data_IF_598056866028
#
_entry.id   IF_598056866028
#
_cell.length_a   1.000
_cell.length_b   1.000
_cell.length_c   1.000
_cell.angle_alpha   90.00
_cell.angle_beta   90.00
_cell.angle_gamma   90.00
#
_symmetry.space_group_name_H-M   'P 1'
#
loop_
_entity.id
_entity.type
_entity.pdbx_description
1 polymer ?
#
# COMPACT_ATOMS: atom_id res chain seq x y z
N UNK A 1 2.21 -6.36 4.37
CA UNK A 1 1.18 -5.80 5.51
C UNK A 1 0.57 -4.25 5.65
N UNK A 2 0.65 -3.64 4.42
CA UNK A 2 -0.18 -2.90 4.01
C UNK A 2 -1.75 -3.64 3.35
N UNK A 3 -1.67 -4.51 2.30
CA UNK A 3 -2.51 -5.10 1.97
C UNK A 3 -3.24 -5.97 2.96
N UNK A 4 -2.74 -6.92 4.14
CA UNK A 4 -3.95 -7.74 5.22
C UNK A 4 -4.55 -6.39 5.68
N UNK A 5 -3.81 -5.49 6.27
CA UNK A 5 -4.22 -4.20 7.20
C UNK A 5 -5.13 -3.32 6.55
N UNK A 6 -5.36 -3.25 5.33
CA UNK A 6 -6.42 -2.20 4.27
C UNK A 6 -7.71 -3.77 4.14
N UNK A 7 -7.27 -4.87 3.94
CA UNK A 7 -8.21 -5.72 3.82
C UNK A 7 -9.35 -5.60 5.39
N UNK A 8 -8.42 -5.72 6.16
CA UNK A 8 -9.05 -5.51 7.54
C UNK A 8 -10.20 -4.79 8.43
N UNK A 9 -9.48 -3.33 7.81
CA UNK A 9 -9.97 -1.88 7.67
C UNK A 9 -11.35 -2.27 6.66
N UNK A 10 -11.51 -2.65 5.36
CA UNK A 10 -12.32 -2.42 4.47
C UNK A 10 -13.14 -3.28 4.80
N UNK A 11 -13.25 -4.60 5.44
CA UNK A 11 -14.16 -5.69 6.16
C UNK A 11 -14.83 -4.88 7.37
N UNK A 12 -13.95 -4.34 8.21
CA UNK A 12 -14.82 -3.67 9.21
C UNK A 12 -15.65 -2.88 9.14
N UNK A 13 -14.87 -2.04 8.00
CA UNK A 13 -15.99 -0.68 7.20
C UNK A 13 -17.18 -1.25 6.59
N UNK A 14 -17.25 -2.30 6.39
CA UNK A 14 -18.50 -2.64 5.62
C UNK A 14 -19.57 -3.84 6.68
N UNK A 15 -18.49 -4.17 7.60
CA UNK A 15 -19.95 -4.65 8.85
C UNK A 15 -20.34 -3.84 9.51
N UNK A 16 -19.63 -2.38 10.16
CA UNK A 16 -20.01 -1.48 10.61
C UNK A 16 -21.04 -0.49 10.05
N UNK A 17 -21.15 -0.40 8.18
CA UNK A 17 -22.26 0.30 7.80
C UNK A 17 -23.03 -0.83 8.04
N UNK A 18 -23.05 -2.01 8.02
CA UNK A 18 -24.65 -2.37 8.93
C UNK A 18 -25.04 -2.07 10.00
N UNK A 19 -24.06 -2.12 11.16
CA UNK A 19 -24.53 -1.95 12.28
C UNK A 19 -24.68 -0.31 12.91
N UNK A 20 -23.54 0.29 12.42
CA UNK A 20 -23.65 1.74 13.26
C UNK A 20 -22.70 2.45 11.78
N UNK A 21 -23.66 3.63 10.98
CA UNK A 21 -23.29 3.93 9.84
C UNK A 21 -22.29 5.13 9.97
N UNK A 22 -22.59 6.22 11.38
CA UNK A 22 -21.96 6.86 11.75
C UNK A 22 -20.69 6.68 11.99
N UNK A 23 -20.17 5.70 12.47
CA UNK A 23 -19.31 4.91 13.29
C UNK A 23 -18.25 4.43 12.08
N UNK A 24 -18.93 3.71 11.05
CA UNK A 24 -18.17 3.47 9.51
C UNK A 24 -17.57 4.50 8.71
N UNK A 25 -18.37 5.87 8.79
CA UNK A 25 -17.94 7.28 8.06
C UNK A 25 -16.47 7.57 8.66
N UNK A 26 -16.70 7.18 10.28
CA UNK A 26 -15.87 7.63 11.22
C UNK A 26 -14.34 7.18 11.10
N UNK A 27 -14.46 6.08 10.73
CA UNK A 27 -13.67 5.15 10.24
C UNK A 27 -13.11 5.12 8.73
N UNK A 28 -13.89 5.46 8.09
CA UNK A 28 -13.30 5.35 6.32
C UNK A 28 -12.41 6.85 6.52
N UNK A 29 -13.08 7.68 7.31
CA UNK A 29 -12.04 9.32 7.24
C UNK A 29 -10.97 9.05 8.05
N UNK A 30 -10.85 8.56 8.94
CA UNK A 30 -9.67 8.20 9.68
C UNK A 30 -9.02 7.34 8.90
N UNK A 31 -9.01 6.45 7.89
CA UNK A 31 -8.62 5.70 7.33
C UNK A 31 -7.70 6.54 6.27
N UNK A 32 -8.76 7.63 5.37
CA UNK A 32 -8.14 8.26 4.32
C UNK A 32 -7.54 9.56 5.05
N UNK A 33 -6.87 10.15 6.64
CA UNK A 33 -6.31 10.82 6.90
C UNK A 33 -4.90 11.03 6.48
N UNK A 34 -3.74 10.03 6.35
CA UNK A 34 -2.84 9.97 5.58
C UNK A 34 -1.96 10.09 4.45
N UNK A 35 -3.48 10.52 3.34
CA UNK A 35 -3.74 10.46 2.45
C UNK A 35 -3.43 12.51 1.63
N UNK A 36 -4.36 12.85 2.96
CA UNK A 36 -5.01 14.35 3.12
C UNK A 36 -3.21 14.88 3.56
N UNK A 37 -2.44 14.42 4.08
CA UNK A 37 -0.84 14.75 4.98
C UNK A 37 -0.07 14.81 3.62
N UNK A 38 0.99 15.46 3.54
CA UNK A 38 2.06 15.29 2.67
C UNK A 38 2.80 13.74 3.23
N UNK A 39 3.24 13.07 2.47
CA UNK A 39 4.01 12.07 2.52
C UNK A 39 5.55 12.16 3.12
N UNK A 40 6.16 13.38 3.25
CA UNK A 40 7.11 13.97 4.19
C UNK A 40 6.89 14.08 5.60
N UNK A 41 5.23 14.74 5.70
CA UNK A 41 4.36 14.90 7.05
C UNK A 41 4.42 13.56 7.80
N UNK A 42 3.98 12.24 6.51
CA UNK A 42 3.76 11.01 7.32
C UNK A 42 5.37 10.66 7.51
N UNK A 43 6.42 10.99 7.26
CA UNK A 43 7.54 10.17 7.11
C UNK A 43 8.03 11.04 8.83
N UNK A 44 7.70 12.25 8.23
CA UNK A 44 8.20 12.77 10.39
C UNK A 44 7.54 12.20 11.55
N UNK A 45 5.86 12.27 11.07
CA UNK A 45 5.24 11.46 12.11
C UNK A 45 5.62 10.50 12.99
N UNK A 46 6.14 9.25 11.72
CA UNK A 46 6.60 8.11 11.99
C UNK A 46 8.23 8.41 13.00
N UNK A 47 8.62 9.13 12.47
CA UNK A 47 10.01 9.47 13.04
C UNK A 47 10.26 9.80 14.21
N UNK A 48 9.73 10.76 14.82
CA UNK A 48 9.01 11.35 15.97
C UNK A 48 8.18 10.39 16.77
N UNK A 49 7.46 9.55 16.53
CA UNK A 49 6.93 8.40 17.19
C UNK A 49 8.05 7.55 17.71
N UNK A 50 8.75 7.23 17.06
CA UNK A 50 10.03 6.12 17.24
C UNK A 50 10.86 6.77 18.00
N UNK A 51 11.57 8.11 17.80
CA UNK A 51 12.27 9.03 19.06
C UNK A 51 11.37 9.04 20.14
N UNK A 52 10.08 9.33 20.41
CA UNK A 52 9.09 9.22 21.28
C UNK A 52 9.10 8.43 22.36
N UNK A 53 8.96 7.01 21.85
CA UNK A 53 9.04 5.45 22.13
C UNK A 53 10.42 5.32 22.36
N UNK A 54 11.60 5.79 22.34
CA UNK A 54 12.80 5.43 23.05
C UNK A 54 13.80 4.48 22.45
N UNK A 55 12.92 3.73 20.90
CA UNK A 55 13.22 3.01 20.48
C UNK A 55 14.70 3.52 19.39
N UNK A 56 15.54 3.62 20.04
CA UNK A 56 17.01 3.86 20.17
C UNK A 56 17.89 2.90 18.93
N UNK A 57 17.52 1.46 18.52
CA UNK A 57 17.72 0.94 17.97
C UNK A 57 16.88 0.35 16.42
N UNK A 58 15.53 1.71 16.50
CA UNK A 58 15.02 1.02 15.51
C UNK A 58 15.42 2.15 14.09
N UNK A 59 16.27 3.38 14.53
CA UNK A 59 16.69 4.25 13.56
C UNK A 59 17.45 3.31 12.76
N UNK A 60 18.21 2.14 13.13
CA UNK A 60 19.53 1.21 11.98
C UNK A 60 18.57 0.42 10.95
N UNK A 61 17.02 0.16 11.51
CA UNK A 61 15.50 -1.10 11.53
C UNK A 61 15.74 -0.50 9.80
N UNK A 62 16.42 -1.55 8.86
CA UNK A 62 15.98 -1.18 7.54
C UNK A 62 14.92 -1.04 6.86
N UNK A 63 13.94 -1.57 8.38
CA UNK A 63 12.07 -1.58 7.39
C UNK A 63 11.68 -0.19 7.96
N UNK A 64 12.30 0.56 8.46
CA UNK A 64 11.40 1.82 9.29
C UNK A 64 11.08 2.52 8.15
N UNK A 65 11.41 2.85 6.67
CA UNK A 65 10.75 3.60 5.67
C UNK A 65 9.65 2.69 5.43
N UNK A 66 9.34 1.34 5.65
CA UNK A 66 8.03 0.59 5.05
C UNK A 66 6.82 0.97 5.80
N UNK A 67 7.06 1.53 7.51
CA UNK A 67 6.00 1.57 8.29
C UNK A 67 5.05 3.24 7.83
N UNK A 68 5.96 4.01 7.35
CA UNK A 68 5.66 5.26 6.27
C UNK A 68 4.80 4.98 5.06
N UNK A 69 5.60 4.11 4.34
CA UNK A 69 5.06 3.79 2.80
C UNK A 69 3.51 2.63 3.15
N UNK A 70 3.51 2.31 4.21
CA UNK A 70 2.47 1.12 5.13
C UNK A 70 1.65 2.32 5.30
N UNK A 71 1.48 3.04 6.25
CA UNK A 71 0.33 4.30 6.08
C UNK A 71 0.16 5.11 4.83
N UNK A 72 1.09 5.49 4.33
CA UNK A 72 0.47 6.11 2.74
C UNK A 72 -0.34 4.65 1.77
N UNK A 73 -0.20 3.32 2.02
CA UNK A 73 -0.72 2.87 1.21
C UNK A 73 -1.51 2.48 0.98
N UNK A 74 -2.15 2.03 2.84
CA UNK A 74 -3.30 1.59 2.95
C UNK A 74 -4.45 1.98 2.80
N UNK A 75 -4.66 3.29 2.84
CA UNK A 75 -6.09 4.35 2.11
C UNK A 75 -5.98 3.33 0.83
N UNK A 76 -5.47 3.24 -0.39
CA UNK A 76 -5.26 2.67 -1.34
C UNK A 76 -6.28 1.13 -1.75
N UNK A 77 -5.33 0.61 -0.51
CA UNK A 77 -5.92 -0.63 -0.47
C UNK A 77 -7.72 -0.82 0.07
N UNK A 78 -8.10 -0.15 0.97
CA UNK A 78 -9.46 0.16 1.46
C UNK A 78 -10.22 0.40 0.15
N UNK A 79 -9.50 1.76 -0.18
CA UNK A 79 -10.46 1.99 -1.55
C UNK A 79 -10.54 1.10 -2.66
N UNK A 80 -9.94 0.08 -3.07
CA UNK A 80 -9.59 -1.32 -3.96
C UNK A 80 -10.85 -1.80 -3.58
N UNK A 81 -10.43 -2.39 -1.98
CA UNK A 81 -11.28 -3.33 -1.82
C UNK A 81 -12.65 -3.35 -1.16
N UNK A 82 -12.96 -1.99 -0.38
CA UNK A 82 -14.31 -1.87 -0.14
C UNK A 82 -15.21 -2.16 -1.00
N UNK A 83 -14.70 -1.55 -2.12
CA UNK A 83 -16.54 -1.64 -3.26
C UNK A 83 -16.41 -3.00 -4.13
N UNK A 84 -15.14 -4.15 -4.13
CA UNK A 84 -15.12 -5.70 -3.98
C UNK A 84 -15.98 -6.24 -2.95
N UNK A 85 -15.49 -5.73 -1.50
CA UNK A 85 -16.29 -6.42 -0.71
C UNK A 85 -17.60 -6.56 -0.42
N UNK A 86 -18.00 -5.09 -0.81
CA UNK A 86 -19.43 -4.61 -0.86
C UNK A 86 -20.51 -5.05 -2.41
N UNK A 87 -19.35 -5.59 -3.05
CA UNK A 87 -20.16 -6.57 -4.23
C UNK A 87 -20.06 -7.75 -4.00
N UNK A 88 -19.71 -8.63 -3.22
CA UNK A 88 -19.94 -9.69 -2.52
C UNK A 88 -21.07 -10.23 -2.11
N UNK A 89 -21.71 -10.95 -2.59
CA UNK A 89 -23.31 -11.63 -2.47
C UNK A 89 -23.00 -12.65 -1.41
N UNK A 90 -23.72 -11.83 0.05
CA UNK A 90 -23.30 -12.69 1.30
C UNK A 90 -24.26 -14.18 1.36
N UNK A 91 -24.93 -14.34 0.29
CA UNK A 91 -25.49 -16.05 0.20
C UNK A 91 -23.60 -16.69 0.10
N UNK A 92 -23.29 -16.37 -0.56
CA UNK A 92 -21.60 -17.67 -0.70
C UNK A 92 -21.09 -17.92 0.79
N UNK A 93 -21.06 -17.14 1.73
CA UNK A 93 -20.64 -17.09 2.88
C UNK A 93 -21.63 -17.69 3.95
N UNK A 94 -23.14 -17.84 3.88
CA UNK A 94 -24.34 -18.52 4.18
C UNK A 94 -24.04 -19.67 3.94
N UNK A 95 -24.24 -19.87 2.87
CA UNK A 95 -24.10 -21.46 2.15
C UNK A 95 -23.01 -21.83 3.17
N UNK A 96 -21.99 -21.77 2.78
CA UNK A 96 -20.97 -22.60 3.01
C UNK A 96 -20.49 -22.48 4.75
N UNK A 97 -21.63 -21.62 5.46
CA UNK A 97 -21.65 -21.71 6.78
C UNK A 97 -22.24 -23.14 7.26
N UNK A 98 -23.69 -23.16 6.40
CA UNK A 98 -24.72 -24.13 6.14
C UNK A 98 -24.11 -25.63 5.92
N UNK A 99 -22.98 -25.52 4.98
CA UNK A 99 -22.21 -26.85 4.73
C UNK A 99 -21.18 -26.92 6.19
N UNK A 100 -21.20 -26.18 7.07
CA UNK A 100 -20.25 -26.32 8.06
C UNK A 100 -19.04 -26.14 8.22
N UNK A 101 -18.57 -25.16 6.49
CA UNK A 101 -16.87 -24.86 6.59
C UNK A 101 -16.75 -23.59 8.02
N UNK A 102 -15.89 -24.24 8.41
CA UNK A 102 -15.10 -22.67 9.46
C UNK A 102 -14.40 -21.62 8.72
N UNK A 103 -14.18 -20.58 9.54
CA UNK A 103 -14.30 -19.27 8.98
C UNK A 103 -13.31 -19.29 8.53
N UNK A 104 -11.48 -19.88 8.91
CA UNK A 104 -10.46 -19.82 8.23
C UNK A 104 -10.68 -20.51 6.52
N UNK A 105 -11.54 -21.88 6.54
CA UNK A 105 -11.68 -22.71 5.05
C UNK A 105 -12.53 -21.01 4.03
N UNK A 106 -13.75 -20.82 4.89
CA UNK A 106 -14.23 -19.77 3.69
C UNK A 106 -13.42 -18.34 3.40
N UNK A 107 -12.29 -17.93 4.37
CA UNK A 107 -11.59 -16.98 3.58
C UNK A 107 -11.27 -17.30 2.32
N UNK A 108 -10.18 -18.82 3.08
CA UNK A 108 -9.25 -18.86 1.92
C UNK A 108 -9.62 -19.48 0.71
N UNK A 109 -10.82 -20.34 0.46
CA UNK A 109 -11.86 -21.25 -0.13
C UNK A 109 -12.46 -19.92 -1.02
N UNK A 110 -13.12 -19.53 -0.71
CA UNK A 110 -14.16 -18.15 -1.27
C UNK A 110 -13.89 -16.75 -1.35
N UNK A 111 -13.67 -16.06 -0.43
CA UNK A 111 -13.13 -14.69 -0.05
C UNK A 111 -11.93 -14.61 -1.19
N UNK A 112 -10.91 -14.99 -0.92
CA UNK A 112 -9.66 -15.09 -1.89
C UNK A 112 -9.76 -14.89 -3.32
N UNK A 113 -10.72 -16.38 -3.47
CA UNK A 113 -10.98 -16.57 -4.98
C UNK A 113 -11.71 -15.50 -5.83
N UNK A 114 -12.88 -14.73 -4.91
CA UNK A 114 -13.41 -13.73 -5.29
C UNK A 114 -13.51 -12.77 -5.40
N UNK A 115 -11.91 -12.19 -4.76
CA UNK A 115 -11.31 -11.07 -4.47
C UNK A 115 -10.49 -10.86 -5.22
N UNK A 116 -9.87 -12.21 -5.53
CA UNK A 116 -8.48 -11.91 -6.32
C UNK A 116 -7.76 -10.81 -7.47
N UNK A 117 -8.51 -10.48 -8.11
CA UNK A 117 -8.88 -9.00 -8.97
C UNK A 117 -8.50 -8.24 -8.09
N UNK A 118 -8.94 -7.76 -7.21
CA UNK A 118 -8.67 -6.60 -6.14
C UNK A 118 -7.67 -6.56 -5.74
N UNK A 119 -7.55 -7.95 -5.12
CA UNK A 119 -5.91 -8.16 -4.80
C UNK A 119 -4.73 -7.97 -4.84
N UNK A 120 -4.63 -8.42 -6.41
CA UNK A 120 -4.13 -8.18 -7.54
C UNK A 120 -3.90 -6.96 -7.62
N UNK A 121 -4.81 -6.07 -8.17
CA UNK A 121 -4.87 -4.61 -8.36
C UNK A 121 -4.46 -3.64 -7.46
N UNK A 122 -4.96 -3.84 -5.94
CA UNK A 122 -4.25 -3.25 -4.86
C UNK A 122 -2.28 -4.04 -4.37
N UNK A 123 -2.38 -5.20 -5.09
CA UNK A 123 -0.73 -5.58 -4.88
C UNK A 123 -0.03 -4.25 -5.65
N UNK A 124 -0.19 -3.86 -7.05
CA UNK A 124 0.54 -3.46 -7.87
C UNK A 124 0.72 -1.84 -7.38
N UNK A 125 -0.50 -1.78 -7.17
CA UNK A 125 -0.79 0.07 -6.88
C UNK A 125 -0.06 -0.07 -5.64
N UNK A 126 0.64 -0.59 -4.27
CA UNK A 126 1.13 -0.52 -3.14
C UNK A 126 2.69 -0.77 -3.75
N UNK A 127 2.86 -1.97 -4.57
CA UNK A 127 4.41 -2.12 -4.90
C UNK A 127 4.05 -0.84 -6.04
N UNK A 128 4.47 -0.16 -6.94
CA UNK A 128 3.92 0.93 -7.67
C UNK A 128 4.20 2.39 -6.56
N UNK A 129 2.86 2.30 -5.74
CA UNK A 129 3.38 3.69 -5.15
C UNK A 129 4.97 3.58 -3.88
N UNK A 130 5.12 2.12 -3.56
CA UNK A 130 6.25 2.44 -2.67
C UNK A 130 7.29 2.17 -2.97
N UNK A 131 7.59 2.12 -4.75
CA UNK A 131 8.77 2.14 -5.13
C UNK A 131 9.10 3.70 -5.47
N UNK A 132 7.81 4.33 -5.76
CA UNK A 132 8.49 5.39 -6.31
C UNK A 132 8.16 6.50 -5.31
N UNK A 133 7.72 6.87 -3.36
CA UNK A 133 7.78 7.20 -2.82
C UNK A 133 9.47 7.31 -2.37
N UNK A 134 9.11 9.00 -1.92
CA UNK A 134 10.80 9.78 -1.77
C UNK A 134 10.64 10.50 -0.50
N UNK A 135 8.96 11.11 -0.39
CA UNK A 135 9.15 12.53 0.67
C UNK A 135 8.79 11.90 2.22
N UNK A 136 8.47 10.66 2.42
CA UNK A 136 8.41 9.90 3.92
C UNK A 136 9.94 9.55 3.57
N UNK A 137 10.50 8.55 2.85
CA UNK A 137 11.71 7.77 2.69
C UNK A 137 12.64 8.86 2.76
N UNK A 138 13.00 10.44 2.55
CA UNK A 138 13.85 11.13 2.61
C UNK A 138 13.85 11.39 4.23
N UNK A 139 12.64 11.57 4.76
CA UNK A 139 12.79 11.96 6.18
C UNK A 139 13.11 10.62 7.27
N UNK A 140 12.85 9.33 6.98
CA UNK A 140 12.88 8.37 7.90
C UNK A 140 14.22 7.52 7.58
N UNK A 141 14.80 7.63 6.29
CA UNK A 141 16.08 7.19 5.94
C UNK A 141 17.45 7.87 6.04
N UNK A 142 17.44 9.20 6.36
CA UNK A 142 18.17 9.95 6.27
C UNK A 142 19.72 9.80 6.75
N UNK A 143 19.43 8.97 7.84
CA UNK A 143 20.37 8.39 8.83
C UNK A 143 20.68 6.63 8.67
N UNK A 144 20.14 6.26 7.57
CA UNK A 144 20.45 4.21 7.39
C UNK A 144 20.90 4.18 7.21
N UNK A 145 22.21 3.26 6.52
CA UNK A 145 22.58 2.13 5.89
C UNK A 145 22.07 1.78 4.73
N UNK A 146 20.67 2.09 4.22
CA UNK A 146 19.48 1.69 3.53
C UNK A 146 19.08 2.85 2.47
N UNK A 147 19.29 2.50 1.03
CA UNK A 147 18.70 3.51 0.45
C UNK A 147 17.07 3.13 -0.75
N UNK A 148 16.69 3.96 -0.86
CA UNK A 148 15.30 3.92 -1.95
C UNK A 148 15.96 4.04 -3.24
N UNK A 149 15.85 3.29 -4.09
CA UNK A 149 15.91 3.89 -5.83
C UNK A 149 15.41 5.66 -5.85
N UNK A 150 14.22 6.33 -5.58
CA UNK A 150 13.76 7.96 -5.43
C UNK A 150 15.54 7.91 -4.46
N UNK A 151 15.71 7.92 -3.26
CA UNK A 151 17.00 8.91 -2.80
C UNK A 151 18.27 8.26 -3.16
N UNK A 152 18.37 7.78 -3.51
CA UNK A 152 19.74 6.78 -4.35
C UNK A 152 19.85 8.15 -5.63
N UNK A 153 18.87 8.02 -6.13
CA UNK A 153 18.65 8.98 -7.42
C UNK A 153 19.18 10.91 -7.12
N UNK A 154 18.35 10.96 -6.18
CA UNK A 154 18.87 12.37 -5.72
C UNK A 154 19.90 12.56 -4.83
N UNK A 155 20.54 11.26 -4.27
CA UNK A 155 21.99 11.42 -3.54
C UNK A 155 23.03 11.90 -4.60
N UNK A 156 22.99 10.90 -5.88
CA UNK A 156 23.69 10.90 -6.68
C UNK A 156 23.12 11.95 -7.46
N UNK A 157 22.33 12.86 -7.58
CA UNK A 157 21.93 14.13 -8.52
C UNK A 157 22.57 15.31 -7.43
N UNK A 158 23.07 14.80 -6.01
CA UNK A 158 23.30 15.72 -5.18
C UNK A 158 25.05 16.18 -5.52
N UNK A 159 25.51 15.12 -5.71
CA UNK A 159 26.67 15.16 -5.88
C UNK A 159 27.67 16.14 -6.62
N UNK A 160 28.84 16.77 -6.52
CA UNK A 160 29.06 17.79 -6.92
C UNK A 160 29.98 17.47 -8.55
N UNK A 161 29.84 18.14 -9.37
CA UNK A 161 30.09 17.64 -10.81
C UNK A 161 31.82 17.08 -10.78
N UNK A 162 32.48 16.81 -9.47
CA UNK A 162 33.80 16.11 -9.61
C UNK A 162 33.87 14.05 -9.64
N UNK A 163 32.45 13.79 -9.94
CA UNK A 163 31.92 12.51 -10.17
C UNK A 163 31.57 12.50 -11.62
N UNK A 164 31.87 12.20 -12.56
CA UNK A 164 31.27 12.11 -14.21
C UNK A 164 30.62 11.36 -14.50
N UNK A 165 30.03 10.05 -13.99
CA UNK A 165 28.86 9.02 -13.48
C UNK A 165 28.12 8.90 -12.88
N UNK A 166 28.11 10.24 -11.70
CA UNK A 166 27.13 10.49 -11.23
C UNK A 166 25.47 10.76 -11.67
N UNK A 167 25.69 11.84 -12.73
CA UNK A 167 24.56 11.72 -13.22
C UNK A 167 24.07 10.80 -14.14
N UNK A 168 24.89 9.94 -14.91
CA UNK A 168 24.24 9.21 -16.03
C UNK A 168 23.90 8.14 -14.95
N UNK A 169 24.71 7.89 -13.85
CA UNK A 169 24.16 6.27 -12.93
C UNK A 169 22.71 6.69 -13.00
N UNK A 170 22.41 7.81 -12.16
CA UNK A 170 21.22 8.78 -11.71
C UNK A 170 20.24 8.67 -12.43
N UNK A 171 20.56 9.35 -13.91
CA UNK A 171 19.53 8.58 -14.99
C UNK A 171 19.00 7.07 -15.17
N UNK A 172 19.97 6.77 -15.28
CA UNK A 172 19.91 5.17 -15.38
C UNK A 172 19.00 4.32 -14.72
N UNK A 173 19.13 4.50 -13.37
CA UNK A 173 18.43 4.24 -12.18
C UNK A 173 17.19 4.78 -12.14
N UNK A 174 16.83 5.75 -12.59
CA UNK A 174 15.45 6.11 -13.03
C UNK A 174 14.76 6.15 -14.02
N UNK A 175 15.54 5.69 -14.70
CA UNK A 175 14.77 5.08 -16.42
C UNK A 175 14.33 3.65 -16.40
N UNK A 176 15.35 2.80 -15.15
CA UNK A 176 14.88 1.56 -14.41
C UNK A 176 13.87 1.65 -13.79
N UNK A 177 13.64 2.64 -12.89
CA UNK A 177 12.62 2.64 -12.09
C UNK A 177 11.05 2.98 -12.68
N UNK A 178 11.30 3.88 -13.74
CA UNK A 178 10.23 4.20 -14.84
C UNK A 178 9.64 3.06 -15.17
N UNK A 179 10.41 2.41 -15.93
CA UNK A 179 10.18 1.03 -16.58
C UNK A 179 9.38 -0.14 -15.65
N UNK A 180 9.63 -0.41 -14.19
CA UNK A 180 9.17 -1.50 -13.56
C UNK A 180 7.87 -0.74 -13.66
N UNK A 181 8.13 0.52 -13.23
CA UNK A 181 6.41 1.05 -12.66
C UNK A 181 5.22 1.31 -14.03
N UNK A 182 5.98 1.26 -15.07
CA UNK A 182 4.76 1.69 -16.31
C UNK A 182 4.90 0.09 -16.20
N UNK A 183 5.26 -1.11 -16.39
CA UNK A 183 5.21 -2.27 -16.29
C UNK A 183 4.29 -2.98 -15.41
N UNK A 184 4.68 -2.37 -14.02
CA UNK A 184 3.73 -2.94 -13.13
C UNK A 184 1.60 -2.21 -13.63
N UNK A 185 2.14 -0.94 -14.16
CA UNK A 185 0.63 -0.48 -14.24
C UNK A 185 0.13 -1.04 -15.79
N UNK A 186 0.87 -1.48 -16.96
CA UNK A 186 0.14 -1.71 -17.95
C UNK A 186 0.00 -3.62 -17.60
N UNK A 187 0.58 -3.75 -16.41
CA UNK A 187 0.12 -5.37 -15.82
C UNK A 187 -1.46 -5.27 -14.97
N UNK A 188 -1.70 -4.17 -14.61
CA UNK A 188 -2.60 -3.95 -13.99
C UNK A 188 -3.68 -3.70 -14.41
N UNK A 189 -3.38 -3.19 -15.72
CA UNK A 189 -4.58 -2.89 -17.02
C UNK A 189 -5.08 -4.02 -17.67
N UNK A 190 -4.49 -4.92 -17.56
CA UNK A 190 -4.83 -6.15 -18.22
C UNK A 190 -5.62 -6.82 -17.33
N UNK A 191 -5.58 -6.54 -15.62
CA UNK A 191 -6.44 -7.75 -14.69
C UNK A 191 -7.69 -7.10 -14.70
N UNK A 192 -8.08 -5.48 -15.05
CA UNK A 192 -9.02 -4.69 -14.95
C UNK A 192 -10.10 -4.89 -16.15
N UNK A 193 -9.44 -5.03 -17.14
CA UNK A 193 -10.04 -5.11 -18.65
C UNK A 193 -10.74 -6.56 -18.75
N UNK A 194 -9.86 -7.61 -18.00
CA UNK A 194 -10.79 -8.84 -18.12
C UNK A 194 -11.74 -9.09 -17.14
N UNK A 195 -12.35 -8.38 -16.34
CA UNK A 195 -13.39 -8.03 -15.45
C UNK A 195 -14.66 -7.65 -16.15
N UNK A 196 -14.23 -6.34 -16.94
CA UNK A 196 -15.60 -5.73 -17.86
C UNK A 196 -15.68 -6.41 -18.65
N UNK A 197 -14.72 -7.37 -19.64
CA UNK A 197 -15.41 -8.43 -20.38
C UNK A 197 -16.12 -9.72 -20.51
N UNK A 198 -16.60 -9.89 -19.49
CA UNK A 198 -17.40 -11.12 -18.42
C UNK A 198 -18.09 -11.03 -17.99
N UNK A 199 -19.09 -10.28 -18.63
CA UNK A 199 -20.64 -9.49 -18.07
C UNK A 199 -21.09 -9.58 -19.78
N UNK A 200 -20.93 -10.55 -20.92
CA UNK A 200 -22.04 -10.66 -21.66
C UNK A 200 -22.33 -12.10 -21.65
#
# INVERSE_FOLDING_TARGET
VALPLGYALATTINDLEKKSPNLARLLDVFTMLPFALSAAMVGLGVLLGIIKLDVSSAYQFWALPSLAHIMLTTPFVVRIMLPAIRSLDNSYDENARVLGMGEFSRFVKIKIPLLKGSIIISSIFVIAMSLGEFGASFIVAKNSDWTTMPLLIDAWRAKPMKDPLSAPASNAVATVLMLITMGLFMFAERFRNNRDGGMF
#
